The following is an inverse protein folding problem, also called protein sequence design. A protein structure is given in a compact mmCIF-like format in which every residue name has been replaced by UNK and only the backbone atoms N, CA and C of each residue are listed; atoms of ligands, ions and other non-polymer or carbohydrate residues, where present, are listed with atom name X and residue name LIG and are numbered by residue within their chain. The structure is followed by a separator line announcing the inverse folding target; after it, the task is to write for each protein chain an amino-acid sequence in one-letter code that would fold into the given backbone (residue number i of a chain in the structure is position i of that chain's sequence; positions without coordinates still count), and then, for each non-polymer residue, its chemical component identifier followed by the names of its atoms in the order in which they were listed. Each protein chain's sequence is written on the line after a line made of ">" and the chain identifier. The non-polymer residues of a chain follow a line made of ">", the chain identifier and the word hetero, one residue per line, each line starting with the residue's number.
data_IF_853729024727
#
_entry.id   IF_853729024727
#
_cell.length_a   1.000
_cell.length_b   1.000
_cell.length_c   1.000
_cell.angle_alpha   90.00
_cell.angle_beta   90.00
_cell.angle_gamma   90.00
#
_symmetry.space_group_name_H-M   'P 1'
#
loop_
_entity.id
_entity.type
_entity.pdbx_description
1 polymer ?
#
# COMPACT_ATOMS: atom_id res chain seq x y z
N UNK A 1 19.12 5.04 -23.87
CA UNK A 1 19.50 6.15 -22.85
C UNK A 1 19.13 5.71 -21.48
N UNK A 2 20.03 4.69 -20.56
CA UNK A 2 19.13 4.29 -19.13
C UNK A 2 20.36 4.60 -18.38
N UNK A 3 20.71 5.81 -17.78
CA UNK A 3 22.07 6.17 -17.53
C UNK A 3 21.64 7.23 -15.80
N UNK A 4 20.48 7.50 -15.74
CA UNK A 4 20.04 8.37 -14.60
C UNK A 4 19.91 7.78 -12.94
N UNK A 5 19.94 6.58 -12.91
CA UNK A 5 19.78 5.54 -12.01
C UNK A 5 20.55 5.60 -10.59
N UNK A 6 22.11 6.31 -10.74
CA UNK A 6 23.18 6.39 -9.40
C UNK A 6 23.54 4.87 -9.51
N UNK A 7 24.59 5.01 -9.00
CA UNK A 7 25.19 3.73 -8.25
C UNK A 7 24.93 3.29 -7.14
N UNK A 8 24.05 2.39 -7.07
CA UNK A 8 23.22 1.67 -5.65
C UNK A 8 23.26 0.40 -5.67
N UNK A 9 23.88 -0.07 -4.53
CA UNK A 9 24.27 -1.10 -3.56
C UNK A 9 22.88 -2.05 -3.79
N UNK A 10 21.52 -1.87 -3.86
CA UNK A 10 21.02 -2.33 -3.83
C UNK A 10 19.87 -3.34 -5.38
N UNK A 11 19.86 -4.39 -4.72
CA UNK A 11 19.67 -5.32 -5.85
C UNK A 11 18.43 -5.03 -6.69
N UNK A 12 18.43 -4.68 -8.24
CA UNK A 12 17.05 -3.97 -8.79
C UNK A 12 16.71 -5.12 -9.45
N UNK A 13 15.44 -5.46 -8.53
CA UNK A 13 14.18 -6.41 -8.83
C UNK A 13 13.27 -5.73 -9.71
N UNK A 14 13.12 -6.06 -11.32
CA UNK A 14 12.31 -5.93 -11.86
C UNK A 14 10.80 -6.40 -11.61
N UNK A 15 10.05 -5.54 -11.05
CA UNK A 15 8.70 -6.21 -10.19
C UNK A 15 8.03 -6.32 -11.65
N UNK A 16 7.18 -7.73 -12.18
CA UNK A 16 6.54 -8.33 -12.79
C UNK A 16 5.00 -7.56 -12.76
N UNK A 17 4.77 -6.76 -12.13
CA UNK A 17 3.25 -5.68 -11.89
C UNK A 17 4.13 -4.43 -12.44
N UNK A 18 3.27 -3.29 -12.68
CA UNK A 18 3.35 -2.30 -13.08
C UNK A 18 2.44 -1.43 -12.05
N UNK A 19 3.18 -0.96 -10.93
CA UNK A 19 2.80 -0.78 -9.75
C UNK A 19 1.25 0.86 -9.91
N UNK A 20 1.65 1.58 -11.25
CA UNK A 20 0.93 2.53 -11.31
C UNK A 20 -0.66 2.21 -11.80
N UNK A 21 -0.35 0.81 -12.97
CA UNK A 21 -1.74 0.73 -13.78
C UNK A 21 -2.49 -0.68 -12.08
N UNK A 22 -1.70 -0.79 -11.42
CA UNK A 22 -2.73 -1.34 -10.37
C UNK A 22 -3.25 -0.57 -9.64
N UNK A 23 -2.61 0.61 -8.79
CA UNK A 23 -2.88 1.79 -8.75
C UNK A 23 -4.39 2.78 -9.22
N UNK A 24 -3.87 2.76 -10.79
CA UNK A 24 -4.89 3.03 -11.06
C UNK A 24 -6.59 2.22 -11.24
N UNK A 25 -5.98 0.86 -10.86
CA UNK A 25 -7.62 0.38 -11.24
C UNK A 25 -8.28 0.25 -9.78
N UNK A 26 -7.76 0.96 -8.72
CA UNK A 26 -8.34 1.10 -7.32
C UNK A 26 -9.36 2.03 -7.62
N UNK A 27 -10.58 1.00 -6.55
CA UNK A 27 -11.67 2.26 -6.53
C UNK A 27 -11.58 3.13 -5.66
N UNK A 28 -12.12 4.34 -6.31
CA UNK A 28 -11.81 5.81 -5.66
C UNK A 28 -11.49 5.91 -3.75
N UNK A 29 -12.34 5.30 -3.44
CA UNK A 29 -12.14 5.13 -1.65
C UNK A 29 -10.42 4.43 -1.46
N UNK A 30 -10.35 3.49 -2.16
CA UNK A 30 -9.16 3.05 -1.42
C UNK A 30 -8.17 3.47 -2.15
N UNK A 31 -7.51 4.35 -3.26
CA UNK A 31 -7.04 5.21 -3.62
C UNK A 31 -6.87 6.28 -2.64
N UNK A 32 -7.93 7.20 -1.91
CA UNK A 32 -7.51 8.49 -1.30
C UNK A 32 -7.49 7.47 -0.13
N UNK A 33 -7.55 6.12 0.62
CA UNK A 33 -7.44 5.65 1.44
C UNK A 33 -5.12 5.33 1.53
N UNK A 34 -5.11 5.22 0.53
CA UNK A 34 -3.50 4.78 0.07
C UNK A 34 -2.65 6.09 -0.14
N UNK A 35 -3.27 7.07 -0.38
CA UNK A 35 -3.07 8.83 -0.69
C UNK A 35 -2.46 9.28 1.02
N UNK A 36 -3.09 8.48 1.70
CA UNK A 36 -3.40 9.12 3.41
C UNK A 36 -2.29 7.86 4.08
N UNK A 37 -2.04 7.04 3.37
CA UNK A 37 -1.26 5.99 4.46
C UNK A 37 0.13 6.13 5.08
N UNK A 38 0.43 5.63 5.87
CA UNK A 38 1.82 6.30 6.24
C UNK A 38 2.97 5.50 6.25
N UNK A 39 2.42 4.38 5.34
CA UNK A 39 3.20 3.76 4.83
C UNK A 39 3.43 3.29 3.24
N UNK A 40 4.17 3.08 2.72
CA UNK A 40 4.61 2.42 1.37
C UNK A 40 3.73 1.12 0.94
N UNK A 41 2.69 1.08 1.11
CA UNK A 41 1.74 0.23 0.44
C UNK A 41 1.28 -0.33 -0.70
N UNK A 42 1.64 -1.82 -1.13
CA UNK A 42 1.22 -1.92 -2.54
C UNK A 42 -0.03 -2.10 -2.73
N UNK A 43 -0.51 -1.73 -4.05
CA UNK A 43 -1.48 -1.22 -4.37
C UNK A 43 -2.95 -3.20 -3.98
N UNK A 44 -2.03 -3.81 -4.50
CA UNK A 44 -3.18 -4.91 -4.51
C UNK A 44 -3.54 -5.79 -2.78
N UNK A 45 -1.71 -5.29 -2.09
CA UNK A 45 -2.03 -5.86 -0.85
C UNK A 45 -3.28 -5.02 -0.24
N UNK A 46 -3.79 -3.45 -0.35
CA UNK A 46 -4.73 -2.95 0.11
C UNK A 46 -5.87 -3.24 -0.35
N UNK A 47 -6.05 -3.68 -1.83
CA UNK A 47 -7.44 -4.29 -2.55
C UNK A 47 -7.65 -5.65 -1.78
N UNK A 48 -6.56 -6.79 -1.38
CA UNK A 48 -6.61 -7.88 -1.07
C UNK A 48 -7.35 -7.68 0.22
N UNK A 49 -6.77 -7.42 1.30
CA UNK A 49 -7.40 -7.10 2.77
C UNK A 49 -8.79 -6.49 2.79
N UNK A 50 -8.98 -5.04 1.72
CA UNK A 50 -10.34 -4.84 1.46
C UNK A 50 -11.09 -5.70 1.08
N UNK A 51 -11.00 -6.54 0.28
CA UNK A 51 -12.03 -7.07 -0.04
C UNK A 51 -12.37 -8.34 0.46
N UNK A 52 -11.48 -8.84 1.08
CA UNK A 52 -11.71 -10.09 2.09
C UNK A 52 -12.16 -9.14 3.78
N UNK A 53 -11.99 -8.31 3.80
CA UNK A 53 -12.78 -7.33 5.20
C UNK A 53 -14.03 -7.36 4.76
N UNK A 54 -14.55 -6.52 3.53
CA UNK A 54 -15.52 -6.33 2.87
C UNK A 54 -16.76 -7.72 2.64
N UNK A 55 -16.05 -8.72 1.96
CA UNK A 55 -16.86 -10.59 1.88
C UNK A 55 -17.38 -10.91 3.39
N UNK A 56 -16.24 -10.41 4.44
CA UNK A 56 -16.92 -11.25 6.23
C UNK A 56 -17.94 -9.96 6.82
N UNK A 57 -17.67 -8.65 6.60
CA UNK A 57 -18.66 -7.81 6.67
C UNK A 57 -19.49 -7.29 6.00
N UNK A 58 -19.65 -7.76 4.90
CA UNK A 58 -20.39 -6.67 4.01
C UNK A 58 -20.59 -5.16 4.04
N UNK A 59 -19.79 -5.14 4.95
CA UNK A 59 -19.63 -3.18 5.49
C UNK A 59 -18.01 -2.59 4.64
N UNK A 60 -18.51 -1.74 3.56
CA UNK A 60 -17.46 -0.83 3.36
C UNK A 60 -15.96 -0.37 4.30
N UNK A 61 -16.90 0.59 5.55
CA UNK A 61 -16.70 1.13 6.23
C UNK A 61 -15.76 0.03 7.50
N UNK A 62 -16.04 -1.12 7.79
CA UNK A 62 -15.58 -2.42 8.55
C UNK A 62 -14.31 -2.32 7.51
N UNK A 63 -14.32 -2.81 6.65
CA UNK A 63 -13.54 -3.00 5.93
C UNK A 63 -12.01 -1.98 5.42
N UNK A 64 -12.57 -0.68 5.61
CA UNK A 64 -11.35 0.44 5.35
C UNK A 64 -11.13 0.17 7.14
N UNK A 65 -11.78 0.45 8.37
CA UNK A 65 -11.06 0.30 9.37
C UNK A 65 -10.22 -0.92 9.66
N UNK A 66 -10.45 -2.33 9.13
CA UNK A 66 -9.10 -3.25 8.75
C UNK A 66 -7.67 -2.82 8.42
N UNK A 67 -7.95 -1.95 6.97
CA UNK A 67 -6.85 -1.24 6.38
C UNK A 67 -6.12 -0.96 7.67
N UNK A 68 -6.81 0.26 8.63
CA UNK A 68 -5.90 1.00 9.68
C UNK A 68 -5.61 0.20 10.69
N UNK A 69 -6.39 -0.48 11.69
CA UNK A 69 -5.38 -2.03 11.85
C UNK A 69 -4.73 -2.25 11.35
N UNK A 70 -4.22 -2.79 10.11
CA UNK A 70 -3.35 -3.60 9.91
C UNK A 70 -1.87 -2.37 9.52
N UNK A 71 -2.65 -1.17 9.14
CA UNK A 71 -1.18 -0.21 9.31
C UNK A 71 -0.65 0.10 10.89
N UNK A 72 -1.81 0.02 11.84
CA UNK A 72 -1.15 0.36 13.40
C UNK A 72 -0.37 -0.84 13.71
N UNK A 73 -0.90 -1.98 13.42
CA UNK A 73 0.33 -3.12 13.07
C UNK A 73 1.18 -3.48 12.74
N UNK A 74 1.76 -3.00 11.55
CA UNK A 74 2.77 -2.73 10.65
C UNK A 74 3.78 -1.56 11.15
N UNK A 75 2.97 -0.48 11.99
CA UNK A 75 3.81 0.58 12.35
C UNK A 75 4.55 0.04 13.60
N UNK A 76 3.39 -0.42 14.59
CA UNK A 76 4.09 -0.93 15.95
C UNK A 76 5.05 -1.96 16.16
N UNK A 77 4.99 -3.11 14.82
CA UNK A 77 6.04 -4.21 14.55
C UNK A 77 6.74 -3.48 14.00
N UNK A 78 7.48 -2.44 13.42
CA UNK A 78 8.56 -1.56 12.17
C UNK A 78 9.14 -0.77 13.54
N UNK A 79 8.62 -0.17 14.42
CA UNK A 79 9.65 0.52 14.96
C UNK A 79 9.89 2.08 14.41
N UNK A 80 9.22 2.39 12.75
CA UNK A 80 10.00 2.72 12.16
C UNK A 80 9.34 4.68 12.84
N UNK A 81 10.21 5.27 13.07
CA UNK A 81 10.14 6.98 13.04
C UNK A 81 9.81 7.43 11.63
N UNK A 82 8.64 7.71 11.48
CA UNK A 82 8.37 8.83 10.38
C UNK A 82 9.37 9.30 9.90
N UNK A 83 10.36 9.75 9.32
CA UNK A 83 11.11 10.84 8.76
C UNK A 83 10.40 11.34 7.69
N UNK A 84 8.97 12.34 7.82
CA UNK A 84 8.89 13.00 7.09
C UNK A 84 9.71 14.19 6.17
N UNK A 85 10.06 14.76 5.55
CA UNK A 85 11.14 15.54 5.30
C UNK A 85 10.42 17.36 5.64
#
# INVERSE_FOLDING_TARGET
>A
MTRNLGQTRLRKRRRAQDPMRDYDRLPPMLRAWLANAALPWRPQSVQTVYARALSRTGDPEAALQELDRLQARQLARDGVQVVLP
#
